data_IF_855476953551
#
_entry.id   IF_855476953551
#
_cell.length_a   1.000
_cell.length_b   1.000
_cell.length_c   1.000
_cell.angle_alpha   90.00
_cell.angle_beta   90.00
_cell.angle_gamma   90.00
#
_symmetry.space_group_name_H-M   'P 1'
#
loop_
_entity.id
_entity.type
_entity.pdbx_description
1 polymer ?
#
# COMPACT_ATOMS: atom_id res chain seq x y z
N UNK A 1 1.80 -6.54 -0.26
CA UNK A 1 0.94 -5.52 -0.51
C UNK A 1 -0.18 -5.17 0.00
N UNK A 2 -0.69 -3.94 0.20
CA UNK A 2 -1.91 -3.41 0.98
C UNK A 2 -2.56 -2.10 0.65
N UNK A 3 -3.58 -2.12 1.06
CA UNK A 3 -4.37 -0.80 0.41
C UNK A 3 -5.21 -0.06 1.56
N UNK A 4 -4.53 1.17 1.27
CA UNK A 4 -5.31 2.58 2.49
C UNK A 4 -5.76 3.22 1.86
N UNK A 5 -6.95 3.73 2.57
CA UNK A 5 -7.84 5.18 2.48
C UNK A 5 -6.77 6.39 2.56
N UNK A 6 -6.83 7.25 1.39
CA UNK A 6 -6.28 8.47 1.21
C UNK A 6 -7.46 9.61 0.80
N UNK A 7 -7.35 10.30 2.11
CA UNK A 7 -8.14 11.44 2.42
C UNK A 7 -7.37 12.94 1.47
N UNK A 8 -8.97 13.54 1.39
CA UNK A 8 -8.16 14.71 0.40
C UNK A 8 -7.48 15.97 1.33
N UNK A 9 -7.96 16.06 2.58
CA UNK A 9 -7.37 17.11 3.59
C UNK A 9 -6.67 16.15 4.42
N UNK A 10 -6.20 16.55 5.16
CA UNK A 10 -5.41 15.67 6.92
C UNK A 10 -5.64 16.76 7.49
N UNK A 11 -6.88 17.26 7.94
CA UNK A 11 -7.32 18.33 8.84
C UNK A 11 -7.25 17.77 10.35
N UNK A 12 -7.10 16.68 10.51
CA UNK A 12 -7.19 15.79 12.16
C UNK A 12 -6.29 16.68 12.99
N UNK A 13 -6.70 17.21 13.99
CA UNK A 13 -5.83 18.38 15.32
C UNK A 13 -5.72 19.55 15.04
N UNK A 14 -5.67 19.98 14.19
CA UNK A 14 -5.11 21.55 13.76
C UNK A 14 -6.07 22.63 12.91
N UNK A 15 -6.02 23.66 13.68
CA UNK A 15 -6.88 24.86 13.17
C UNK A 15 -5.97 26.09 13.17
N UNK A 16 -5.50 26.36 11.73
CA UNK A 16 -5.04 27.63 11.49
C UNK A 16 -5.27 28.58 11.13
N UNK A 17 -4.78 30.24 11.58
CA UNK A 17 -4.93 31.70 11.45
C UNK A 17 -4.07 32.13 11.93
N UNK A 18 -4.57 33.49 10.94
CA UNK A 18 -3.31 34.63 11.06
C UNK A 18 -2.96 34.65 12.28
N UNK A 19 -1.65 35.09 12.64
CA UNK A 19 -1.27 35.68 14.20
C UNK A 19 -1.45 36.87 14.63
N UNK A 20 -2.01 37.13 15.93
CA UNK A 20 -3.06 38.14 16.17
C UNK A 20 -4.53 38.07 16.57
N UNK A 21 -5.17 37.44 15.64
CA UNK A 21 -6.60 37.54 16.04
C UNK A 21 -6.77 36.79 17.35
N UNK A 22 -8.09 37.82 18.26
CA UNK A 22 -8.82 37.57 19.40
C UNK A 22 -9.41 36.37 19.70
N UNK A 23 -10.01 35.87 18.14
CA UNK A 23 -11.28 34.68 18.47
C UNK A 23 -10.49 33.79 17.00
N UNK A 24 -10.40 32.98 17.13
CA UNK A 24 -10.35 31.32 16.15
C UNK A 24 -11.18 31.16 15.95
N UNK A 25 -11.97 31.34 14.65
CA UNK A 25 -12.71 30.59 13.72
C UNK A 25 -12.79 29.34 13.45
N UNK A 26 -13.11 28.22 13.89
CA UNK A 26 -12.52 26.87 13.31
C UNK A 26 -13.69 26.91 11.95
N UNK A 27 -12.51 26.60 10.88
CA UNK A 27 -13.11 26.41 9.19
C UNK A 27 -13.38 25.03 9.37
N UNK A 28 -14.68 24.99 9.90
CA UNK A 28 -15.32 23.34 9.61
C UNK A 28 -15.65 23.92 7.71
N UNK A 29 -14.41 23.84 6.67
CA UNK A 29 -14.73 23.64 5.92
C UNK A 29 -16.13 22.64 5.11
N UNK A 30 -16.92 23.66 4.56
CA UNK A 30 -18.63 22.45 4.61
C UNK A 30 -18.33 21.91 2.73
N UNK A 31 -16.86 21.88 2.72
CA UNK A 31 -16.57 21.62 1.04
C UNK A 31 -17.05 20.06 0.54
N UNK A 32 -17.50 19.36 2.04
CA UNK A 32 -17.36 18.12 1.83
C UNK A 32 -15.78 17.19 1.20
N UNK A 33 -14.54 17.87 1.30
CA UNK A 33 -13.99 17.12 1.34
C UNK A 33 -13.76 16.03 1.90
N UNK A 34 -13.93 15.90 3.50
CA UNK A 34 -13.76 14.91 4.50
C UNK A 34 -14.38 13.73 3.83
N UNK A 35 -15.30 13.66 2.99
CA UNK A 35 -15.97 12.44 2.30
C UNK A 35 -15.39 11.80 1.10
N UNK A 36 -14.53 12.94 0.44
CA UNK A 36 -13.75 12.06 -0.82
C UNK A 36 -11.99 11.69 -0.54
N UNK A 37 -12.27 10.41 -0.20
CA UNK A 37 -11.32 9.85 -0.29
C UNK A 37 -10.93 9.01 -1.87
N UNK A 38 -9.15 8.86 -2.05
CA UNK A 38 -9.18 7.72 -2.67
C UNK A 38 -8.51 6.70 -2.40
N UNK A 39 -7.89 5.71 -2.96
CA UNK A 39 -7.70 4.39 -2.26
C UNK A 39 -5.97 4.26 -3.15
N UNK A 40 -5.07 4.58 -1.81
CA UNK A 40 -3.53 4.35 -2.69
C UNK A 40 -3.51 2.25 -1.85
N UNK A 41 -2.82 1.75 -3.02
CA UNK A 41 -2.14 0.53 -3.51
C UNK A 41 -0.82 0.66 -3.08
N UNK A 42 -0.31 0.45 -2.18
CA UNK A 42 1.70 -0.08 -1.88
C UNK A 42 1.77 -1.52 -2.05
N UNK A 43 2.98 -1.27 -3.19
CA UNK A 43 4.04 -2.51 -3.30
C UNK A 43 4.98 -2.41 -2.54
N UNK A 44 5.64 -3.22 -1.56
CA UNK A 44 6.78 -2.91 -0.47
C UNK A 44 7.45 -4.53 -1.01
N UNK A 45 8.64 -4.52 -1.49
CA UNK A 45 9.44 -5.71 -0.87
C UNK A 45 10.50 -5.54 0.41
N UNK A 46 10.69 -7.11 0.59
CA UNK A 46 10.95 -7.11 1.91
C UNK A 46 12.30 -6.52 1.78
N UNK A 47 12.87 -6.76 0.80
CA UNK A 47 14.42 -5.93 0.74
C UNK A 47 14.64 -4.84 0.33
N UNK A 48 13.80 -3.82 0.47
CA UNK A 48 13.17 -2.20 0.88
C UNK A 48 13.57 -1.54 -0.84
N UNK A 49 13.89 -1.66 -1.96
CA UNK A 49 14.11 -1.56 -3.09
C UNK A 49 13.44 -1.47 -3.98
N UNK A 50 11.86 -1.69 -3.39
CA UNK A 50 10.77 -1.49 -4.38
C UNK A 50 10.28 -0.41 -5.16
N UNK A 51 11.68 0.98 -5.15
CA UNK A 51 11.07 2.07 -6.11
C UNK A 51 11.37 1.82 -7.28
N UNK A 52 12.24 0.89 -7.81
CA UNK A 52 12.49 0.40 -8.99
C UNK A 52 11.70 -0.38 -9.98
N UNK A 53 10.72 -1.15 -9.18
CA UNK A 53 9.86 -2.17 -9.41
C UNK A 53 8.55 -1.92 -9.93
N UNK A 54 7.81 -1.37 -8.94
CA UNK A 54 5.98 -0.77 -8.76
C UNK A 54 6.03 0.52 -8.27
N UNK A 55 5.28 0.88 -9.33
CA UNK A 55 4.94 2.72 -8.27
C UNK A 55 3.48 2.34 -7.87
N UNK A 56 3.44 3.17 -6.61
CA UNK A 56 2.34 3.64 -5.83
C UNK A 56 1.07 3.32 -7.17
N UNK A 57 0.13 2.82 -6.62
CA UNK A 57 -1.68 2.86 -7.64
C UNK A 57 -2.37 3.97 -6.75
N UNK A 58 -2.91 4.61 -6.93
CA UNK A 58 -3.89 5.49 -6.47
C UNK A 58 -5.06 5.29 -7.31
N UNK A 59 -6.32 5.11 -6.94
CA UNK A 59 -7.76 5.09 -7.41
C UNK A 59 -8.53 5.98 -7.04
N UNK A 60 -8.91 7.09 -7.92
CA UNK A 60 -10.02 7.88 -7.52
C UNK A 60 -11.08 7.52 -7.93
N UNK A 61 -12.30 8.00 -6.88
CA UNK A 61 -13.52 7.68 -7.56
C UNK A 61 -13.98 8.39 -9.22
N UNK A 62 -14.35 7.82 -10.19
CA UNK A 62 -14.62 8.43 -11.18
C UNK A 62 -15.00 7.05 -12.57
N UNK A 63 -16.14 7.41 -13.00
CA UNK A 63 -16.58 6.38 -13.74
C UNK A 63 -15.85 6.14 -15.50
N UNK A 64 -14.63 5.43 -16.07
CA UNK A 64 -14.40 5.14 -17.06
C UNK A 64 -14.93 5.68 -18.38
N UNK A 65 -14.96 6.60 -19.33
CA UNK A 65 -15.91 6.50 -20.49
C UNK A 65 -15.88 8.21 -21.01
N UNK A 66 -16.25 8.12 -22.01
CA UNK A 66 -16.42 9.68 -22.29
C UNK A 66 -17.17 10.62 -22.02
N UNK A 67 -17.75 10.16 -20.99
CA UNK A 67 -18.47 11.58 -19.80
C UNK A 67 -17.88 11.67 -18.60
N UNK A 68 -16.53 10.96 -18.44
CA UNK A 68 -15.78 11.07 -17.10
C UNK A 68 -14.70 11.86 -17.56
N UNK A 69 -14.76 13.49 -18.38
CA UNK A 69 -13.17 13.96 -18.93
C UNK A 69 -12.92 14.42 -17.43
N UNK A 70 -11.67 13.02 -17.08
CA UNK A 70 -10.51 14.46 -16.50
C UNK A 70 -9.63 14.95 -17.65
N UNK A 71 -9.74 16.04 -17.69
CA UNK A 71 -9.16 16.51 -18.79
C UNK A 71 -7.47 15.99 -18.95
N UNK A 72 -6.97 15.82 -20.19
CA UNK A 72 -5.86 14.94 -20.45
C UNK A 72 -4.47 16.20 -19.70
N UNK A 73 -5.10 17.67 -19.87
CA UNK A 73 -3.99 18.63 -19.35
C UNK A 73 -3.92 18.24 -17.84
N UNK A 74 -5.04 17.77 -17.02
CA UNK A 74 -4.90 17.63 -15.49
C UNK A 74 -3.66 16.02 -15.55
N UNK A 75 -4.13 15.13 -16.28
CA UNK A 75 -3.22 13.85 -16.24
C UNK A 75 -1.81 13.99 -16.67
N UNK A 76 -1.43 15.30 -17.52
CA UNK A 76 0.13 15.81 -17.74
C UNK A 76 0.62 16.85 -16.47
N UNK A 77 -0.15 16.85 -15.49
CA UNK A 77 0.65 17.23 -13.69
C UNK A 77 0.26 16.49 -12.94
N UNK A 78 0.36 15.12 -13.30
CA UNK A 78 0.28 14.08 -12.29
C UNK A 78 1.94 13.58 -12.29
N UNK A 79 2.19 13.70 -10.69
CA UNK A 79 3.57 13.13 -10.52
C UNK A 79 3.55 11.30 -11.45
N UNK A 80 4.90 11.75 -12.05
CA UNK A 80 5.23 10.54 -12.70
C UNK A 80 5.67 9.16 -12.11
N UNK A 81 6.34 9.44 -10.81
CA UNK A 81 6.37 8.36 -10.11
C UNK A 81 5.54 7.72 -9.59
N UNK A 82 4.24 7.95 -9.27
CA UNK A 82 2.98 7.19 -9.56
C UNK A 82 1.94 6.47 -10.75
N UNK A 83 1.25 5.89 -10.60
CA UNK A 83 0.25 5.00 -11.39
C UNK A 83 -1.44 5.42 -10.94
N UNK A 84 -1.97 5.63 -11.46
CA UNK A 84 -3.15 6.67 -11.53
C UNK A 84 -4.83 5.90 -12.31
N UNK A 85 -5.54 5.45 -11.20
CA UNK A 85 -6.67 4.96 -12.09
C UNK A 85 -8.02 5.47 -11.49
N UNK A 86 -9.02 4.73 -12.49
CA UNK A 86 -10.25 5.89 -11.70
C UNK A 86 -11.30 4.63 -11.78
N UNK A 87 -11.92 4.72 -10.92
CA UNK A 87 -13.18 3.84 -10.88
C UNK A 87 -14.19 4.32 -9.94
N UNK A 88 -15.74 3.86 -10.73
CA UNK A 88 -17.01 4.44 -10.04
C UNK A 88 -17.08 4.81 -8.57
N UNK A 89 -16.66 3.27 -8.13
CA UNK A 89 -16.58 3.43 -6.27
C UNK A 89 -15.36 3.30 -5.97
N UNK A 90 -14.33 4.02 -6.14
CA UNK A 90 -12.58 4.32 -6.20
C UNK A 90 -12.27 2.52 -5.45
N UNK A 91 -13.10 1.56 -5.77
CA UNK A 91 -12.61 0.23 -5.00
C UNK A 91 -12.32 -0.46 -5.99
N UNK A 92 -11.75 -1.83 -5.65
CA UNK A 92 -10.72 -2.85 -6.42
C UNK A 92 -11.99 -3.31 -6.99
N UNK A 93 -11.73 -3.92 -8.27
CA UNK A 93 -12.92 -4.38 -9.28
C UNK A 93 -11.87 -5.82 -9.57
N UNK A 94 -12.21 -6.89 -10.34
CA UNK A 94 -11.65 -7.99 -10.84
C UNK A 94 -11.01 -7.51 -11.55
N UNK A 95 -10.90 -6.18 -12.48
CA UNK A 95 -10.16 -6.54 -13.66
C UNK A 95 -9.29 -5.21 -13.15
N UNK A 96 -9.22 -4.70 -11.56
CA UNK A 96 -7.94 -3.62 -11.78
C UNK A 96 -7.25 -4.48 -10.64
N UNK A 97 -7.68 -5.80 -10.23
CA UNK A 97 -6.56 -6.60 -9.35
C UNK A 97 -5.58 -7.63 -10.75
N UNK A 98 -6.74 -8.16 -11.64
CA UNK A 98 -6.03 -8.69 -13.09
C UNK A 98 -5.09 -7.95 -13.62
N UNK A 99 -5.15 -6.77 -13.75
CA UNK A 99 -4.11 -5.24 -14.15
C UNK A 99 -2.66 -5.51 -13.35
N UNK A 100 -3.07 -5.14 -12.48
CA UNK A 100 -1.89 -5.19 -10.84
C UNK A 100 -1.35 -6.66 -10.70
N UNK A 101 -2.22 -7.71 -11.08
CA UNK A 101 -1.26 -9.08 -11.40
C UNK A 101 -0.28 -9.29 -12.18
N UNK A 102 -0.92 -8.99 -13.56
CA UNK A 102 -0.13 -8.40 -14.51
C UNK A 102 1.28 -8.10 -14.36
N UNK A 103 1.21 -6.46 -13.75
CA UNK A 103 2.53 -5.61 -13.57
C UNK A 103 2.99 -6.04 -12.24
N UNK A 104 2.87 -6.87 -11.39
CA UNK A 104 3.74 -7.62 -10.47
C UNK A 104 3.96 -8.83 -11.05
N UNK A 105 3.46 -9.35 -12.31
CA UNK A 105 4.25 -10.70 -12.88
C UNK A 105 5.06 -10.56 -13.54
N UNK A 106 5.10 -10.20 -14.66
CA UNK A 106 6.13 -8.39 -15.32
C UNK A 106 7.26 -8.80 -14.66
N UNK A 107 7.05 -7.89 -13.46
CA UNK A 107 8.55 -7.85 -12.14
C UNK A 107 9.13 -8.95 -11.91
N UNK A 108 7.74 -10.21 -11.45
CA UNK A 108 8.78 -11.74 -10.84
C UNK A 108 9.86 -12.10 -11.99
N UNK A 109 9.11 -11.59 -13.19
CA UNK A 109 10.17 -12.32 -14.45
C UNK A 109 10.80 -13.72 -13.81
N UNK A 110 9.43 -14.49 -13.31
CA UNK A 110 9.56 -16.23 -13.62
C UNK A 110 10.62 -16.52 -12.87
N UNK A 111 10.52 -15.50 -11.67
CA UNK A 111 11.51 -16.06 -9.82
C UNK A 111 9.91 -16.45 -9.12
N UNK A 112 10.46 -17.24 -8.14
CA UNK A 112 9.47 -17.66 -7.28
C UNK A 112 9.59 -16.61 -6.13
N UNK A 113 8.21 -15.90 -6.52
CA UNK A 113 7.69 -14.70 -5.75
C UNK A 113 6.38 -15.19 -4.74
N UNK A 114 6.90 -14.48 -3.38
CA UNK A 114 5.80 -14.75 -1.91
C UNK A 114 5.94 -13.24 -1.90
N UNK A 115 3.84 -13.59 -2.36
CA UNK A 115 2.99 -12.34 -2.69
C UNK A 115 1.88 -12.33 -1.18
N UNK A 116 2.46 -11.47 -0.50
CA UNK A 116 1.54 -11.45 1.42
C UNK A 116 0.92 -10.08 0.97
N UNK A 117 -0.42 -10.62 1.22
CA UNK A 117 -2.09 -9.51 0.86
C UNK A 117 -2.85 -9.84 2.48
N UNK A 118 -3.64 -8.89 2.57
CA UNK A 118 -4.96 -9.21 3.81
C UNK A 118 -5.76 -10.33 2.90
N UNK A 119 -6.77 -11.17 3.87
CA UNK A 119 -7.60 -11.95 3.26
C UNK A 119 -8.32 -10.77 2.52
N UNK A 120 -9.23 -10.90 1.11
CA UNK A 120 -10.45 -10.51 0.50
C UNK A 120 -11.43 -11.08 -0.01
N UNK A 121 -12.72 -11.23 -0.44
CA UNK A 121 -13.02 -12.51 -1.04
C UNK A 121 -12.58 -12.10 -2.17
N UNK A 122 -12.23 -11.27 -3.48
CA UNK A 122 -11.98 -11.10 -4.08
C UNK A 122 -10.28 -11.29 -4.68
N UNK A 123 -9.56 -11.63 -3.81
CA UNK A 123 -8.54 -12.15 -3.64
C UNK A 123 -8.31 -13.75 -3.67
N UNK A 124 -9.20 -14.05 -4.07
CA UNK A 124 -9.50 -15.24 -3.74
C UNK A 124 -10.39 -16.08 -5.05
N UNK A 125 -10.52 -15.34 -5.97
CA UNK A 125 -11.22 -15.66 -7.27
C UNK A 125 -10.54 -17.08 -7.94
N UNK A 126 -10.55 -18.11 -8.55
CA UNK A 126 -10.01 -19.17 -9.22
C UNK A 126 -9.38 -18.76 -10.05
N UNK A 127 -9.86 -18.17 -11.07
CA UNK A 127 -8.97 -17.35 -12.05
C UNK A 127 -7.66 -16.42 -11.40
N UNK A 128 -8.26 -15.87 -10.52
CA UNK A 128 -6.94 -14.97 -10.11
C UNK A 128 -5.78 -15.88 -9.49
N UNK A 129 -6.20 -16.71 -9.23
CA UNK A 129 -5.26 -17.96 -8.25
C UNK A 129 -4.20 -18.70 -9.74
N UNK A 130 -5.30 -19.23 -10.70
CA UNK A 130 -4.35 -19.44 -11.74
C UNK A 130 -3.62 -18.50 -12.02
N UNK A 131 -4.17 -16.94 -12.41
CA UNK A 131 -3.45 -15.99 -13.18
C UNK A 131 -1.76 -15.88 -12.29
N UNK A 132 -2.41 -15.58 -10.74
CA UNK A 132 -0.67 -15.46 -9.68
C UNK A 132 -0.18 -17.04 -10.11
N UNK A 133 -0.17 -18.17 -10.30
CA UNK A 133 0.65 -19.10 -10.31
C UNK A 133 1.31 -19.49 -11.80
N UNK A 134 0.61 -19.08 -12.59
CA UNK A 134 1.06 -18.46 -13.95
C UNK A 134 2.23 -17.90 -14.30
N UNK A 135 2.00 -16.90 -13.38
CA UNK A 135 3.54 -16.29 -12.88
C UNK A 135 4.78 -16.73 -11.36
N UNK A 136 4.38 -17.30 -11.48
CA UNK A 136 5.27 -18.08 -10.44
C UNK A 136 5.00 -17.47 -8.75
N UNK A 137 4.13 -16.64 -8.62
CA UNK A 137 3.80 -15.88 -7.53
C UNK A 137 2.83 -17.23 -7.01
N UNK A 138 3.28 -17.29 -5.26
CA UNK A 138 2.45 -17.86 -4.49
C UNK A 138 1.97 -16.56 -3.89
N UNK A 139 0.47 -16.89 -2.93
CA UNK A 139 -0.17 -15.91 -1.99
C UNK A 139 0.28 -16.57 -0.73
N UNK A 140 0.24 -15.56 0.40
CA UNK A 140 0.33 -15.61 1.48
C UNK A 140 -0.98 -14.80 2.25
N UNK A 141 -1.63 -15.17 2.70
CA UNK A 141 -2.86 -14.67 2.71
C UNK A 141 -3.13 -14.25 4.68
N UNK A 142 -2.95 -13.16 4.73
CA UNK A 142 -2.60 -13.05 6.33
C UNK A 142 -4.43 -12.91 7.15
N UNK A 143 -4.61 -13.36 8.07
CA UNK A 143 -5.95 -13.75 8.43
C UNK A 143 -6.77 -12.73 8.84
N UNK A 144 -7.87 -12.52 8.65
CA UNK A 144 -9.19 -11.40 9.52
C UNK A 144 -8.54 -11.49 10.79
N UNK A 145 -8.02 -9.81 10.80
CA UNK A 145 -7.93 -9.76 12.53
C UNK A 145 -6.47 -9.59 13.20
N UNK A 146 -5.44 -10.44 12.17
CA UNK A 146 -4.00 -10.20 12.23
C UNK A 146 -3.24 -9.45 11.88
N UNK A 147 -4.12 -8.14 10.55
CA UNK A 147 -3.30 -7.10 9.98
C UNK A 147 -2.35 -6.67 10.75
N UNK A 148 -2.86 -6.02 11.92
CA UNK A 148 -2.03 -5.14 12.67
C UNK A 148 -1.02 -6.22 13.74
N UNK A 149 -0.70 -7.47 13.46
CA UNK A 149 0.06 -8.38 14.05
C UNK A 149 1.20 -8.90 12.56
N UNK A 150 1.26 -9.04 11.81
CA UNK A 150 1.78 -9.93 10.92
C UNK A 150 1.68 -9.03 9.52
N UNK A 151 1.07 -8.24 9.10
CA UNK A 151 1.06 -7.37 8.09
C UNK A 151 2.47 -6.45 8.01
N UNK A 152 3.79 -6.08 7.79
CA UNK A 152 4.39 -5.51 7.79
C UNK A 152 3.98 -3.88 7.18
N UNK A 153 3.22 -3.58 6.02
CA UNK A 153 2.63 -2.63 5.95
C UNK A 153 1.46 -2.14 7.06
N UNK A 154 0.88 -2.37 7.52
CA UNK A 154 0.29 -2.03 8.59
C UNK A 154 1.26 -1.98 10.41
N UNK A 155 2.11 -3.12 10.49
CA UNK A 155 2.24 -3.26 11.81
C UNK A 155 3.78 -1.95 11.80
N UNK A 156 4.02 -1.51 10.83
CA UNK A 156 5.25 -0.60 11.02
C UNK A 156 5.50 1.04 9.74
N UNK A 157 5.04 0.66 8.38
CA UNK A 157 4.92 1.32 7.21
C UNK A 157 4.24 2.48 7.31
N UNK A 158 2.85 1.87 6.82
CA UNK A 158 1.55 3.40 7.18
C UNK A 158 1.00 3.90 7.99
N UNK A 159 1.60 3.63 9.03
CA UNK A 159 1.57 4.72 10.24
C UNK A 159 2.45 6.28 9.88
N UNK A 160 4.06 5.47 9.54
CA UNK A 160 4.96 6.92 9.10
C UNK A 160 4.77 7.35 7.96
N UNK A 161 3.92 6.15 6.93
CA UNK A 161 3.84 7.10 5.42
C UNK A 161 2.73 8.29 5.48
N UNK A 162 1.75 7.57 6.43
CA UNK A 162 0.25 8.92 6.89
C UNK A 162 1.17 10.02 7.33
N UNK A 163 2.09 10.24 8.19
CA UNK A 163 2.53 11.22 8.63
C UNK A 163 3.16 12.46 7.50
N UNK A 164 3.99 11.16 6.81
CA UNK A 164 4.33 11.95 5.51
C UNK A 164 3.75 12.21 4.78
N UNK A 165 2.37 12.02 4.44
CA UNK A 165 1.59 12.10 3.72
C UNK A 165 0.86 13.73 3.82
N UNK A 166 0.44 13.75 5.19
CA UNK A 166 0.17 14.87 5.79
C UNK A 166 0.97 16.16 5.81
N UNK A 167 2.54 16.06 6.07
CA UNK A 167 3.29 16.57 6.33
C UNK A 167 3.96 17.14 4.84
N UNK A 168 3.78 16.72 3.61
CA UNK A 168 4.24 16.83 2.53
C UNK A 168 2.49 17.79 1.63
N UNK A 169 1.17 17.36 2.20
CA UNK A 169 0.09 18.02 2.21
C UNK A 169 -0.06 19.63 2.20
N UNK A 170 1.07 19.54 3.63
CA UNK A 170 0.88 20.73 4.39
C UNK A 170 1.58 21.61 3.54
N UNK A 171 2.71 21.14 3.36
CA UNK A 171 3.85 22.07 2.63
C UNK A 171 3.78 22.00 1.32
N UNK A 172 2.83 21.34 0.40
CA UNK A 172 2.42 21.13 -1.06
C UNK A 172 0.79 22.84 -0.83
N UNK A 173 0.52 22.83 -0.40
CA UNK A 173 -0.96 23.43 0.40
C UNK A 173 0.09 25.10 0.55
N UNK A 174 0.97 25.15 1.30
CA UNK A 174 1.41 26.29 1.59
C UNK A 174 2.61 26.51 0.36
N UNK A 175 2.89 26.29 -0.42
CA UNK A 175 3.78 27.25 -1.56
C UNK A 175 3.00 27.23 -2.75
N UNK A 176 1.62 26.46 -2.80
CA UNK A 176 0.27 26.74 -3.79
C UNK A 176 -0.25 27.73 -3.50
N UNK A 177 -0.59 27.93 -2.57
CA UNK A 177 -1.48 29.47 -2.14
C UNK A 177 -0.92 30.43 -2.01
N UNK A 178 0.62 30.69 -1.32
CA UNK A 178 1.88 31.62 -1.72
C UNK A 178 1.87 32.15 -3.08
N UNK A 179 2.23 31.40 -3.96
CA UNK A 179 2.19 31.13 -5.42
C UNK A 179 1.04 32.28 -6.13
N UNK A 180 -0.63 31.18 -5.51
CA UNK A 180 -1.52 32.23 -6.00
C UNK A 180 -1.82 33.30 -5.25
N UNK A 181 -1.71 33.62 -4.58
CA UNK A 181 -1.83 34.93 -3.53
C UNK A 181 -1.06 35.94 -4.35
N UNK A 182 0.22 35.77 -4.76
CA UNK A 182 0.84 36.61 -5.02
C UNK A 182 0.62 36.90 -6.95
N UNK A 183 0.52 35.90 -7.29
CA UNK A 183 0.04 36.29 -8.82
C UNK A 183 -1.18 36.81 -8.77
N UNK A 184 -2.34 35.99 -7.67
CA UNK A 184 -4.35 36.54 -8.04
C UNK A 184 -4.20 37.65 -7.22
N UNK A 185 -3.56 37.91 -6.10
CA UNK A 185 -3.90 39.03 -4.92
C UNK A 185 -4.97 38.80 -4.09
N UNK A 186 -5.58 37.20 -4.21
CA UNK A 186 -6.68 36.96 -3.18
C UNK A 186 -6.19 35.23 -2.61
N UNK A 187 -7.45 34.78 -1.92
CA UNK A 187 -7.26 33.51 -1.60
C UNK A 187 -7.41 32.16 -2.84
N UNK A 188 -6.95 31.44 -2.68
CA UNK A 188 -7.26 30.40 -3.22
C UNK A 188 -8.01 29.58 -3.46
N UNK A 189 -9.27 29.38 -4.23
CA UNK A 189 -10.15 28.32 -4.29
C UNK A 189 -9.43 26.85 -5.02
N UNK A 190 -9.76 25.87 -4.06
CA UNK A 190 -8.90 24.27 -4.15
C UNK A 190 -10.23 23.87 -5.22
N UNK A 191 -9.71 23.52 -5.91
CA UNK A 191 -11.02 22.38 -7.09
C UNK A 191 -10.50 20.75 -6.68
N UNK A 192 -11.74 20.21 -7.37
CA UNK A 192 -11.19 18.40 -7.19
C UNK A 192 -10.04 18.38 -8.05
N UNK A 193 -9.20 18.97 -9.02
CA UNK A 193 -8.40 18.41 -9.82
C UNK A 193 -7.18 19.05 -9.25
N UNK A 194 -7.29 20.18 -8.41
CA UNK A 194 -5.84 20.52 -7.83
C UNK A 194 -5.70 19.46 -6.70
N UNK A 195 -6.83 18.89 -6.33
CA UNK A 195 -7.00 18.23 -4.67
C UNK A 195 -5.77 16.38 -5.56
N UNK A 196 -6.34 16.03 -6.69
CA UNK A 196 -5.88 14.80 -7.09
C UNK A 196 -4.69 15.34 -7.75
N UNK A 197 -4.01 16.25 -8.31
CA UNK A 197 -2.94 16.77 -8.76
C UNK A 197 -1.52 16.67 -7.33
N UNK A 198 -2.41 17.18 -6.18
CA UNK A 198 -1.52 17.22 -4.93
C UNK A 198 -1.20 15.80 -4.36
N UNK A 199 -2.11 14.79 -4.57
CA UNK A 199 -2.87 13.51 -4.11
C UNK A 199 -1.12 13.29 -5.09
N UNK A 200 -1.04 13.14 -5.92
CA UNK A 200 0.14 12.20 -6.70
C UNK A 200 1.37 12.80 -6.63
N UNK A 201 1.62 14.24 -6.20
CA UNK A 201 2.40 14.61 -5.91
C UNK A 201 3.16 14.13 -3.98
N UNK A 202 2.10 14.27 -3.59
CA UNK A 202 2.49 13.73 -2.10
C UNK A 202 2.71 12.64 -1.53
N UNK A 203 1.67 11.55 -2.41
CA UNK A 203 2.58 10.11 -2.76
C UNK A 203 3.96 10.07 -2.97
N UNK A 204 4.23 10.47 -4.26
CA UNK A 204 5.17 10.23 -4.82
C UNK A 204 6.57 10.70 -3.92
N UNK A 205 6.34 11.95 -3.30
CA UNK A 205 7.30 12.50 -2.22
C UNK A 205 7.31 11.67 -1.02
N UNK A 206 6.19 10.53 -0.14
CA UNK A 206 6.73 9.69 0.92
C UNK A 206 7.11 8.13 0.39
N UNK A 207 6.96 8.68 -1.09
CA UNK A 207 7.23 7.12 -1.46
C UNK A 207 8.93 6.97 -1.80
N UNK A 208 9.01 8.21 -2.38
CA UNK A 208 10.66 8.16 -2.14
C UNK A 208 11.92 8.41 -0.64
N UNK A 209 10.55 8.99 0.12
CA UNK A 209 11.22 8.93 1.78
C UNK A 209 11.14 7.56 2.01
N UNK A 210 10.11 6.72 1.82
CA UNK A 210 10.21 5.44 2.23
C UNK A 210 11.20 4.59 1.76
N UNK A 211 11.54 4.46 0.53
CA UNK A 211 13.02 4.03 -0.23
C UNK A 211 14.54 4.38 0.59
N UNK A 212 14.08 5.72 0.90
CA UNK A 212 15.18 6.06 1.80
C UNK A 212 15.15 5.25 3.21
N UNK A 213 14.21 4.30 3.59
CA UNK A 213 14.29 3.62 4.72
C UNK A 213 14.34 2.07 4.65
N UNK A 214 15.40 1.72 4.20
CA UNK A 214 15.48 0.19 3.48
C UNK A 214 15.69 -0.92 4.71
N UNK A 215 16.15 0.14 5.79
CA UNK A 215 16.17 -0.77 7.12
C UNK A 215 14.87 -1.16 7.68
N UNK A 216 13.60 0.01 7.90
CA UNK A 216 12.54 0.02 8.25
C UNK A 216 11.38 -1.27 7.59
N UNK A 217 11.74 -1.22 6.28
CA UNK A 217 11.34 -2.30 5.61
C UNK A 217 11.59 -3.82 5.76
N UNK A 218 12.90 -4.07 5.94
CA UNK A 218 14.08 -5.28 6.17
C UNK A 218 13.17 -5.70 7.64
N UNK A 219 13.28 -4.55 8.90
CA UNK A 219 12.53 -4.66 9.69
C UNK A 219 11.23 -5.34 10.12
N UNK A 220 10.90 -4.78 9.09
CA UNK A 220 8.86 -4.89 9.63
C UNK A 220 9.35 -6.09 9.11
N UNK A 221 9.42 -6.42 7.67
CA UNK A 221 9.22 -8.16 7.31
C UNK A 221 9.55 -8.82 8.08
N UNK A 222 10.64 -9.02 8.70
CA UNK A 222 11.53 -10.10 9.85
C UNK A 222 10.42 -9.84 10.68
N UNK A 223 10.15 -9.18 11.55
CA UNK A 223 9.43 -9.30 12.54
C UNK A 223 8.30 -9.92 12.47
N UNK A 224 7.48 -9.82 11.29
CA UNK A 224 6.64 -10.57 11.46
C UNK A 224 6.64 -11.66 10.26
N UNK A 225 8.42 -12.41 10.27
CA UNK A 225 8.53 -13.53 9.76
C UNK A 225 7.89 -13.81 8.57
N UNK A 226 7.98 -13.03 7.58
CA UNK A 226 7.87 -13.35 6.06
C UNK A 226 9.48 -13.40 5.57
N UNK A 227 9.99 -12.41 5.88
CA UNK A 227 11.39 -11.71 6.27
C UNK A 227 12.52 -13.25 5.94
N UNK A 228 11.99 -13.87 6.88
CA UNK A 228 13.10 -15.03 7.47
C UNK A 228 13.54 -16.12 6.63
N UNK A 229 14.54 -17.21 6.90
CA UNK A 229 14.85 -18.36 6.43
C UNK A 229 13.70 -19.70 6.86
N UNK A 230 13.92 -20.37 6.05
CA UNK A 230 12.12 -21.37 6.63
C UNK A 230 13.00 -22.39 7.36
N UNK A 231 14.90 -22.59 7.80
CA UNK A 231 14.97 -23.24 8.34
C UNK A 231 15.11 -22.93 10.36
N UNK A 232 14.40 -21.91 10.59
CA UNK A 232 14.61 -21.33 11.79
C UNK A 232 15.66 -20.75 12.37
N UNK A 233 16.77 -20.24 11.85
CA UNK A 233 17.79 -20.09 12.19
C UNK A 233 17.87 -18.21 12.61
N UNK A 234 16.26 -18.15 12.27
CA UNK A 234 16.09 -16.37 11.98
C UNK A 234 15.08 -16.47 12.70
N UNK A 235 14.31 -17.14 13.63
CA UNK A 235 12.90 -17.52 14.28
C UNK A 235 13.59 -16.17 15.07
N UNK A 236 14.16 -15.83 15.76
CA UNK A 236 14.75 -15.03 16.95
C UNK A 236 14.60 -13.47 15.96
N UNK A 237 14.93 -13.21 15.09
CA UNK A 237 14.30 -11.92 14.19
C UNK A 237 12.34 -11.84 14.66
N UNK A 238 11.68 -12.98 15.20
CA UNK A 238 10.03 -12.74 15.01
C UNK A 238 9.84 -11.42 16.05
N UNK A 239 9.25 -11.21 15.92
CA UNK A 239 8.59 -9.80 17.19
C UNK A 239 7.33 -9.49 16.54
N UNK A 240 5.86 -10.32 16.98
CA UNK A 240 5.07 -9.67 17.14
C UNK A 240 4.40 -8.68 17.77
N UNK A 241 3.81 -7.67 17.51
CA UNK A 241 3.46 -6.91 18.27
C UNK A 241 2.60 -7.45 19.48
N UNK A 242 2.26 -6.92 20.66
CA UNK A 242 1.72 -7.46 21.93
C UNK A 242 1.44 -8.78 22.05
N UNK A 243 2.36 -9.80 21.86
CA UNK A 243 2.63 -11.44 22.12
C UNK A 243 4.51 -11.01 22.33
N UNK A 244 4.16 -11.63 23.92
CA UNK A 244 5.80 -12.01 24.41
C UNK A 244 6.32 -13.04 23.43
N UNK A 245 7.70 -13.03 23.00
CA UNK A 245 8.55 -13.97 22.47
C UNK A 245 8.87 -15.23 22.89
N UNK A 246 8.58 -15.43 24.52
CA UNK A 246 8.55 -16.66 25.16
C UNK A 246 7.47 -17.75 24.44
N UNK A 247 6.27 -16.66 24.32
CA UNK A 247 4.75 -17.05 23.98
C UNK A 247 4.26 -18.11 22.46
N UNK A 248 5.68 -17.22 21.47
CA UNK A 248 5.65 -18.02 20.35
C UNK A 248 5.85 -19.54 20.08
N UNK A 249 5.38 -20.63 19.67
CA UNK A 249 5.81 -21.53 19.78
C UNK A 249 5.67 -21.87 17.78
N UNK A 250 7.07 -21.85 17.97
CA UNK A 250 8.10 -22.48 16.52
C UNK A 250 7.81 -23.94 16.61
N UNK A 251 7.22 -24.63 17.40
CA UNK A 251 6.94 -26.08 17.01
C UNK A 251 5.54 -26.55 16.22
N UNK A 252 5.47 -27.81 15.69
CA UNK A 252 4.03 -28.43 15.21
C UNK A 252 3.17 -27.48 14.15
N UNK A 253 4.13 -26.33 13.93
CA UNK A 253 3.44 -25.96 12.19
C UNK A 253 3.37 -26.91 11.14
N UNK A 254 4.47 -28.16 11.13
CA UNK A 254 4.70 -28.77 10.22
C UNK A 254 3.73 -29.95 10.08
N UNK A 255 2.95 -29.94 11.17
CA UNK A 255 1.84 -30.79 11.65
C UNK A 255 0.23 -30.44 12.14
N UNK A 256 0.84 -28.69 12.33
CA UNK A 256 -0.68 -28.26 12.19
C UNK A 256 -1.57 -28.39 10.94
N UNK A 257 -2.71 -28.62 11.05
CA UNK A 257 -4.17 -28.87 10.15
C UNK A 257 -4.42 -27.48 9.86
N UNK A 258 -3.58 -27.06 8.66
CA UNK A 258 -3.96 -25.89 7.61
C UNK A 258 -4.83 -26.36 6.84
N UNK A 259 -6.13 -25.81 7.62
CA UNK A 259 -7.31 -25.33 7.10
C UNK A 259 -7.23 -24.55 6.16
N UNK A 260 -7.15 -25.11 5.14
CA UNK A 260 -6.42 -24.41 3.62
C UNK A 260 -7.90 -23.38 3.57
N UNK A 261 -7.84 -22.23 3.14
CA UNK A 261 -8.68 -21.14 2.82
C UNK A 261 -9.57 -21.37 1.40
N UNK A 262 -10.73 -22.19 1.80
CA UNK A 262 -11.61 -22.48 0.33
C UNK A 262 -11.00 -21.64 -1.15
N UNK A 263 -10.68 -22.69 -1.41
CA UNK A 263 -9.74 -22.23 -2.17
C UNK A 263 -8.21 -23.88 -3.22
N UNK A 264 -7.82 -23.99 -2.27
CA UNK A 264 -6.90 -24.62 -2.62
C UNK A 264 -7.39 -26.55 -2.07
N UNK A 265 -7.01 -27.40 -2.95
CA UNK A 265 -7.91 -28.61 -3.11
C UNK A 265 -7.26 -29.68 -2.16
N UNK A 266 -5.74 -29.33 -1.96
CA UNK A 266 -4.89 -30.73 -0.64
C UNK A 266 -3.95 -29.72 -0.34
N UNK A 267 -3.79 -30.27 1.18
CA UNK A 267 -1.93 -30.16 1.94
C UNK A 267 -0.76 -30.30 0.83
N UNK A 268 -1.14 -31.09 -0.15
CA UNK A 268 0.01 -31.57 -0.85
C UNK A 268 0.68 -30.44 -2.13
N UNK A 269 -0.47 -29.54 -2.11
CA UNK A 269 -0.40 -28.49 -3.42
C UNK A 269 0.45 -27.36 -2.47
N UNK A 270 0.46 -27.19 -1.03
CA UNK A 270 1.03 -26.00 0.03
C UNK A 270 2.08 -26.31 0.61
N UNK A 271 2.31 -27.91 0.62
CA UNK A 271 3.72 -28.63 0.82
C UNK A 271 4.62 -28.42 -0.01
N UNK A 272 4.36 -28.72 -1.39
CA UNK A 272 5.24 -28.41 -2.91
C UNK A 272 5.70 -26.89 -2.87
N UNK A 273 4.99 -25.96 -2.53
CA UNK A 273 5.77 -24.54 -2.49
C UNK A 273 6.77 -24.43 -1.61
N UNK A 274 6.12 -25.17 -0.12
CA UNK A 274 7.45 -24.95 0.70
C UNK A 274 8.98 -25.58 0.31
N UNK A 275 8.61 -26.43 -0.53
CA UNK A 275 9.82 -27.21 -0.90
C UNK A 275 10.36 -26.34 -2.45
N UNK A 276 10.06 -25.77 -3.25
CA UNK A 276 9.76 -25.23 -4.25
C UNK A 276 10.72 -23.58 -3.22
N UNK A 277 10.41 -22.96 -2.50
CA UNK A 277 10.90 -21.96 -1.54
C UNK A 277 11.96 -22.32 -0.63
N UNK A 278 12.48 -23.64 -0.18
CA UNK A 278 13.52 -24.44 0.46
C UNK A 278 14.56 -24.79 -0.79
N UNK A 279 14.36 -24.86 -1.96
CA UNK A 279 15.20 -25.01 -2.92
C UNK A 279 15.96 -23.80 -3.52
N UNK A 280 14.82 -22.50 -3.77
CA UNK A 280 14.99 -21.20 -4.28
C UNK A 280 15.87 -20.62 -3.51
N UNK A 281 16.16 -21.17 -2.23
CA UNK A 281 16.72 -20.28 -0.70
C UNK A 281 18.33 -21.26 -0.91
N UNK A 282 17.87 -22.68 -1.12
CA UNK A 282 18.89 -23.29 -1.36
C UNK A 282 20.27 -22.83 -2.16
N UNK A 283 19.74 -22.42 -3.57
CA UNK A 283 20.19 -21.72 -5.13
C UNK A 283 20.59 -20.34 -5.03
N UNK A 284 20.06 -19.63 -4.19
CA UNK A 284 20.57 -18.22 -3.54
C UNK A 284 21.58 -18.52 -2.37
N UNK A 285 21.89 -19.46 -1.63
CA UNK A 285 22.85 -19.99 -0.62
C UNK A 285 24.44 -20.39 -1.64
N UNK A 286 24.26 -20.41 -3.17
CA UNK A 286 25.66 -21.68 -3.80
C UNK A 286 25.88 -20.18 -4.81
#
# INVERSE_FOLDING_TARGET
MDKTPLPFEYVDGYTYNLKGLRTVTAKSDRSRWDKRQATLILFIWADGRGRQRLKPIIIFRGVPGNRSQIPDEEKKQYATGVKVLFNEKAYNNEKVITDIVKDIGEYADNEDTLLVMDVAAFHKTPALMELLRSYRITTALIPPGCTSLLQPLDTAINGPFKDWLAEFADGYIAKKEDQHLQQQGGPMAWSVSDRRIMTTHIVQQAWERLYGREFLVQKAFRKCGISIRPNGSEDNFINIKDVDNSQIDFTGWETADNNVPEGYKTVSEALNIHHRFRHAAEDYLR
#
